data_IF_102567475623
#
_entry.id   IF_102567475623
#
_cell.length_a   1.000
_cell.length_b   1.000
_cell.length_c   1.000
_cell.angle_alpha   90.00
_cell.angle_beta   90.00
_cell.angle_gamma   90.00
#
_symmetry.space_group_name_H-M   'P 1'
#
loop_
_entity.id
_entity.type
_entity.pdbx_description
1 polymer ?
#
# COMPACT_ATOMS: atom_id res chain seq x y z
N UNK A 1 -4.19 23.23 -14.88
CA UNK A 1 -4.74 23.28 -13.48
C UNK A 1 -3.71 23.07 -12.34
N UNK A 2 -3.83 22.85 -11.67
CA UNK A 2 -2.75 22.56 -10.36
C UNK A 2 -3.70 20.88 -9.75
N UNK A 3 -3.24 20.19 -9.57
CA UNK A 3 -3.48 18.96 -8.97
C UNK A 3 -2.83 18.13 -7.69
N UNK A 4 -3.76 18.60 -6.56
CA UNK A 4 -3.01 17.35 -5.54
C UNK A 4 -3.85 15.59 -6.20
N UNK A 5 -2.74 14.94 -6.02
CA UNK A 5 -2.80 13.57 -5.97
C UNK A 5 -2.52 12.46 -4.83
N UNK A 6 -3.57 11.57 -4.27
CA UNK A 6 -3.56 10.95 -2.87
C UNK A 6 -3.45 9.41 -3.41
N UNK A 7 -2.37 9.05 -3.38
CA UNK A 7 -2.23 7.87 -3.56
C UNK A 7 -2.06 6.43 -2.71
N UNK A 8 -3.20 5.52 -2.57
CA UNK A 8 -2.94 4.24 -2.09
C UNK A 8 -2.00 3.50 -2.11
N UNK A 9 -0.95 3.46 -1.18
CA UNK A 9 0.16 2.23 -1.54
C UNK A 9 -0.40 0.81 -1.28
N UNK A 10 0.72 0.26 -2.03
CA UNK A 10 0.76 -1.27 -1.83
C UNK A 10 0.25 -1.82 -0.18
N UNK A 11 1.38 -1.24 0.68
CA UNK A 11 1.48 -0.73 2.22
C UNK A 11 0.12 -0.43 2.76
N UNK A 12 -0.86 -0.20 2.73
CA UNK A 12 -1.79 0.21 2.74
C UNK A 12 -1.90 1.45 3.26
N UNK A 13 -1.29 2.34 3.10
CA UNK A 13 -0.15 3.55 3.86
C UNK A 13 -0.87 4.38 2.24
N UNK A 14 -1.15 5.87 2.48
CA UNK A 14 -1.08 6.47 1.54
C UNK A 14 0.37 7.71 1.19
N UNK A 15 0.53 7.96 0.53
CA UNK A 15 1.64 9.15 -0.21
C UNK A 15 0.94 10.24 -1.13
N UNK A 16 1.07 11.55 -1.16
CA UNK A 16 0.65 12.68 -1.42
C UNK A 16 1.65 13.23 -2.50
N UNK A 17 1.33 13.72 -3.85
CA UNK A 17 1.55 14.35 -5.06
C UNK A 17 0.90 15.83 -5.51
N UNK A 18 1.62 16.64 -5.28
CA UNK A 18 1.27 17.56 -5.91
C UNK A 18 1.68 17.72 -7.41
N UNK A 19 0.96 17.97 -8.50
CA UNK A 19 1.12 18.60 -9.55
C UNK A 19 0.93 19.70 -10.17
N UNK A 20 1.75 21.04 -10.17
CA UNK A 20 1.64 22.46 -10.08
C UNK A 20 1.30 22.73 -11.98
N UNK A 21 0.88 23.69 -12.28
CA UNK A 21 0.61 24.04 -13.25
C UNK A 21 1.71 25.26 -13.85
N UNK A 22 2.22 25.53 -14.71
CA UNK A 22 3.01 26.48 -15.36
C UNK A 22 3.25 27.99 -14.44
N UNK A 23 2.28 28.09 -14.07
CA UNK A 23 1.80 29.29 -13.51
C UNK A 23 2.20 29.04 -11.44
N UNK A 24 1.89 28.33 -11.58
CA UNK A 24 1.92 27.79 -10.03
C UNK A 24 3.67 27.43 -9.62
N UNK A 25 4.06 26.81 -10.89
CA UNK A 25 5.56 26.69 -10.52
C UNK A 25 6.61 27.49 -10.59
N UNK A 26 5.84 28.95 -11.41
CA UNK A 26 6.54 30.09 -11.74
C UNK A 26 6.62 31.14 -10.48
N UNK A 27 5.57 30.82 -9.61
CA UNK A 27 5.44 31.58 -8.47
C UNK A 27 5.32 30.61 -6.98
N UNK A 28 6.51 29.94 -7.15
CA UNK A 28 7.04 29.45 -5.98
C UNK A 28 5.90 28.35 -5.45
N UNK A 29 5.62 27.14 -6.67
CA UNK A 29 4.78 26.11 -6.08
C UNK A 29 3.38 26.86 -5.09
N UNK A 30 2.83 27.75 -5.46
CA UNK A 30 1.34 27.70 -4.82
C UNK A 30 0.44 27.17 -5.60
N UNK A 31 -0.58 26.52 -4.74
CA UNK A 31 -1.55 25.78 -5.50
C UNK A 31 -2.45 26.76 -6.19
N UNK A 32 -3.04 26.95 -7.58
CA UNK A 32 -3.67 27.66 -8.06
C UNK A 32 -5.53 27.59 -7.30
N UNK A 33 -6.50 28.27 -7.18
CA UNK A 33 -7.41 28.45 -6.40
C UNK A 33 -8.53 28.00 -7.00
N UNK A 34 -8.16 27.42 -8.25
CA UNK A 34 -9.05 26.17 -8.82
C UNK A 34 -8.35 24.71 -8.89
N UNK A 35 -7.79 24.52 -7.84
CA UNK A 35 -6.97 23.09 -7.68
C UNK A 35 -7.97 21.68 -8.08
N UNK A 36 -7.97 20.82 -8.60
CA UNK A 36 -8.73 19.50 -8.02
C UNK A 36 -7.58 18.76 -7.04
N UNK A 37 -8.37 17.36 -6.68
CA UNK A 37 -8.07 16.70 -5.93
C UNK A 37 -8.43 14.97 -6.36
N UNK A 38 -7.41 14.65 -6.93
CA UNK A 38 -7.65 13.40 -6.72
C UNK A 38 -7.20 11.73 -5.98
N UNK A 39 -7.84 10.64 -5.67
CA UNK A 39 -7.29 9.69 -5.00
C UNK A 39 -6.79 8.70 -6.06
N UNK A 40 -6.04 8.11 -5.91
CA UNK A 40 -5.40 6.71 -7.35
C UNK A 40 -5.16 5.85 -5.90
N UNK A 41 -6.13 4.58 -6.44
CA UNK A 41 -6.56 3.26 -5.86
C UNK A 41 -5.82 2.39 -6.03
N UNK A 42 -4.84 1.74 -4.67
CA UNK A 42 -4.10 0.39 -5.29
C UNK A 42 -5.16 -0.82 -5.94
N UNK A 43 -4.29 -1.01 -7.19
CA UNK A 43 -3.68 -1.35 -7.70
C UNK A 43 -2.99 0.09 -8.90
N UNK A 44 -2.43 0.73 -8.41
CA UNK A 44 -2.34 2.32 -9.35
C UNK A 44 -2.49 2.04 -11.00
N UNK A 45 -3.72 2.75 -11.55
CA UNK A 45 -3.63 2.56 -13.04
C UNK A 45 -2.79 2.62 -13.84
N UNK A 46 -2.44 2.08 -14.71
CA UNK A 46 -1.62 2.22 -15.64
C UNK A 46 -0.73 4.23 -15.85
N UNK A 47 -2.15 4.61 -16.21
CA UNK A 47 -1.77 6.50 -16.09
C UNK A 47 -1.43 7.00 -15.22
N UNK A 48 -1.22 6.32 -13.81
CA UNK A 48 -0.59 7.06 -12.53
C UNK A 48 0.70 6.20 -12.40
N UNK A 49 1.21 5.43 -13.18
CA UNK A 49 2.69 4.60 -13.14
C UNK A 49 4.06 5.51 -13.27
N UNK A 50 4.97 5.91 -12.84
CA UNK A 50 5.36 4.56 -11.31
C UNK A 50 4.21 5.06 -9.92
N UNK A 51 3.91 4.34 -9.38
CA UNK A 51 3.36 4.69 -7.88
C UNK A 51 4.70 4.96 -7.31
N UNK A 52 3.93 5.98 -6.25
CA UNK A 52 5.41 6.63 -5.00
C UNK A 52 5.87 5.90 -4.08
N UNK A 53 6.99 5.46 -3.96
CA UNK A 53 7.06 4.35 -2.86
C UNK A 53 6.77 5.08 -1.34
N UNK A 54 5.87 4.41 -0.37
CA UNK A 54 5.92 4.80 0.81
C UNK A 54 7.46 5.29 2.04
N UNK A 55 7.27 6.34 2.44
CA UNK A 55 8.63 7.21 3.10
C UNK A 55 8.81 6.69 4.07
N UNK A 56 7.08 6.16 5.12
CA UNK A 56 7.40 6.22 6.41
C UNK A 56 8.71 5.64 7.17
N UNK A 57 8.99 5.90 7.82
CA UNK A 57 10.27 5.16 8.53
C UNK A 57 9.64 4.23 9.64
N UNK A 58 8.40 3.65 9.67
CA UNK A 58 7.59 3.09 10.64
C UNK A 58 7.22 2.14 9.52
N UNK A 59 6.85 1.98 8.24
CA UNK A 59 6.26 1.15 7.45
C UNK A 59 6.92 -0.53 7.51
N UNK A 60 6.09 -0.70 8.58
CA UNK A 60 6.19 -2.70 8.57
C UNK A 60 6.83 -3.18 7.33
N UNK A 61 5.80 -3.12 6.76
CA UNK A 61 5.27 -3.77 5.84
C UNK A 61 6.84 -3.44 4.68
N UNK A 62 7.31 -2.48 4.38
CA UNK A 62 8.72 -2.14 4.12
C UNK A 62 9.85 -2.66 5.07
N UNK A 63 9.79 -2.59 6.36
CA UNK A 63 10.56 -3.55 7.41
C UNK A 63 10.80 -4.66 6.71
N UNK A 64 9.79 -5.28 6.60
CA UNK A 64 9.22 -6.75 6.35
C UNK A 64 9.96 -7.05 4.61
N UNK A 65 10.14 -6.38 3.88
CA UNK A 65 10.99 -6.45 2.61
C UNK A 65 9.26 -6.46 1.66
N UNK A 66 8.25 -6.57 2.11
CA UNK A 66 7.13 -6.65 1.00
C UNK A 66 6.75 -8.10 1.53
N UNK A 67 6.94 -8.72 2.47
CA UNK A 67 6.70 -10.10 2.51
C UNK A 67 6.45 -10.82 3.73
N UNK A 68 5.11 -11.10 4.14
CA UNK A 68 4.77 -11.18 5.35
C UNK A 68 3.87 -12.14 5.95
N UNK A 69 4.05 -12.73 6.94
CA UNK A 69 3.06 -13.89 7.51
C UNK A 69 2.12 -13.14 8.71
N UNK A 70 0.37 -13.31 8.09
CA UNK A 70 -0.70 -12.64 8.74
C UNK A 70 -0.47 -13.45 10.43
N UNK A 71 -0.70 -12.88 11.55
CA UNK A 71 -0.80 -13.05 12.67
C UNK A 71 -2.02 -13.31 13.18
N UNK A 72 -2.93 -12.65 12.52
CA UNK A 72 -4.31 -13.24 12.56
C UNK A 72 -5.14 -14.30 11.91
N UNK A 73 -4.66 -14.65 10.64
CA UNK A 73 -5.13 -15.71 10.15
C UNK A 73 -4.54 -16.98 9.72
N UNK A 74 -3.19 -16.90 10.10
CA UNK A 74 -1.74 -17.99 9.94
C UNK A 74 -1.27 -17.66 8.29
N UNK A 75 -1.99 -16.89 7.49
CA UNK A 75 -2.22 -17.00 5.81
C UNK A 75 -0.31 -16.38 5.86
N UNK A 76 0.79 -17.12 5.59
CA UNK A 76 1.85 -16.80 4.97
C UNK A 76 2.35 -16.12 3.58
N UNK A 77 3.14 -15.45 3.53
CA UNK A 77 3.45 -15.26 2.11
C UNK A 77 2.80 -13.85 1.48
N UNK A 78 2.67 -13.04 2.54
CA UNK A 78 1.80 -11.72 1.76
C UNK A 78 2.52 -11.08 0.94
N UNK A 79 2.25 -10.54 0.05
CA UNK A 79 3.07 -9.23 -1.28
C UNK A 79 2.30 -8.58 -1.05
N UNK A 80 1.26 -8.28 -0.34
CA UNK A 80 0.50 -7.08 -0.03
C UNK A 80 0.20 -6.33 1.10
N UNK A 81 0.21 -4.96 1.74
CA UNK A 81 -0.03 -4.56 3.15
C UNK A 81 -1.48 -5.36 3.78
N UNK A 82 -2.13 -5.90 2.82
CA UNK A 82 -3.24 -6.16 3.50
C UNK A 82 -3.82 -7.61 2.83
N UNK A 83 -3.73 -8.62 3.88
CA UNK A 83 -3.99 -10.27 3.97
C UNK A 83 -5.61 -10.04 3.05
N UNK A 84 -5.59 -11.59 2.30
CA UNK A 84 -6.90 -11.72 1.91
C UNK A 84 -7.03 -13.40 2.09
N UNK A 85 -6.67 -14.26 3.07
CA UNK A 85 -6.39 -15.37 3.41
C UNK A 85 -8.09 -16.30 3.92
N UNK A 86 -8.37 -16.83 3.30
CA UNK A 86 -9.59 -17.15 3.70
C UNK A 86 -9.59 -18.22 4.76
N UNK A 87 -10.79 -17.62 5.33
CA UNK A 87 -10.96 -18.92 7.07
C UNK A 87 -12.33 -19.03 6.86
N UNK A 88 -12.39 -20.44 7.79
CA UNK A 88 -13.48 -21.40 7.86
C UNK A 88 -13.52 -20.85 9.35
N UNK A 89 -15.19 -20.18 9.47
CA UNK A 89 -15.34 -20.07 10.86
C UNK A 89 -16.92 -19.82 10.87
N UNK A 90 -17.54 -21.19 11.14
CA UNK A 90 -19.09 -21.33 11.26
C UNK A 90 -19.33 -20.62 9.42
N UNK A 91 -19.10 -19.64 8.75
CA UNK A 91 -19.54 -19.46 7.79
C UNK A 91 -17.78 -19.36 6.71
N UNK A 92 -17.71 -19.08 5.29
CA UNK A 92 -16.41 -18.49 4.87
C UNK A 92 -16.33 -17.29 4.80
N UNK A 93 -15.50 -16.57 5.68
CA UNK A 93 -14.71 -15.36 5.67
C UNK A 93 -13.65 -15.02 5.16
N UNK A 94 -13.41 -13.75 5.12
CA UNK A 94 -12.10 -13.50 4.02
C UNK A 94 -11.60 -12.73 5.18
N UNK A 95 -9.90 -12.80 5.80
CA UNK A 95 -9.27 -12.05 6.76
C UNK A 95 -9.09 -10.77 5.94
N UNK A 96 -9.30 -9.81 6.63
CA UNK A 96 -8.86 -8.24 6.17
C UNK A 96 -7.37 -7.56 7.10
N UNK A 97 -6.79 -8.58 7.37
CA UNK A 97 -5.69 -7.62 8.02
C UNK A 97 -5.01 -6.97 7.39
N UNK A 98 -4.59 -5.81 8.15
CA UNK A 98 -3.65 -5.24 7.61
C UNK A 98 -1.96 -5.23 8.19
N UNK A 99 -1.11 -5.63 7.69
CA UNK A 99 0.34 -5.68 7.88
C UNK A 99 0.41 -4.70 9.09
N UNK A 100 0.85 -5.35 10.56
CA UNK A 100 1.07 -4.74 12.05
C UNK A 100 1.99 -5.56 12.20
N UNK A 101 2.60 -4.69 13.72
CA UNK A 101 3.79 -4.79 14.01
C UNK A 101 4.12 -6.48 15.01
N UNK A 102 2.91 -7.19 14.91
CA UNK A 102 2.94 -8.61 15.37
C UNK A 102 3.04 -9.51 14.11
N UNK A 103 2.91 -8.79 12.81
CA UNK A 103 3.36 -9.74 11.35
C UNK A 103 5.18 -9.93 11.76
N UNK A 104 4.94 -11.29 10.87
CA UNK A 104 6.40 -11.71 11.24
C UNK A 104 7.20 -11.68 9.16
N UNK A 105 8.41 -11.59 9.08
CA UNK A 105 9.06 -11.36 7.77
C UNK A 105 8.16 -12.84 7.38
N UNK A 106 8.11 -13.13 5.91
CA UNK A 106 7.46 -14.11 5.27
C UNK A 106 8.68 -14.91 4.77
N UNK A 107 8.86 -15.72 5.14
CA UNK A 107 9.89 -16.88 4.94
C UNK A 107 9.61 -17.32 3.38
N UNK A 108 10.03 -17.42 2.65
CA UNK A 108 10.19 -18.84 1.54
C UNK A 108 10.75 -19.96 2.56
N UNK A 109 9.75 -21.08 3.65
CA UNK A 109 9.73 -22.04 3.76
C UNK A 109 9.73 -22.68 2.33
N UNK A 110 10.64 -23.19 1.39
CA UNK A 110 10.23 -23.64 0.18
C UNK A 110 8.95 -25.25 0.41
N UNK A 111 8.16 -24.86 -0.23
CA UNK A 111 7.37 -26.35 -0.54
C UNK A 111 8.29 -27.26 -0.17
N UNK A 112 8.12 -28.60 0.44
CA UNK A 112 8.78 -29.59 1.10
C UNK A 112 8.93 -29.49 2.25
N UNK A 113 8.08 -30.56 3.36
CA UNK A 113 8.64 -31.00 4.72
C UNK A 113 7.82 -32.13 4.56
N UNK A 114 7.59 -33.15 4.60
CA UNK A 114 7.10 -34.93 4.33
C UNK A 114 6.83 -34.76 5.67
N UNK A 115 5.92 -35.30 6.64
CA UNK A 115 6.02 -36.21 7.49
C UNK A 115 4.83 -36.85 7.46
#
# INVERSE_FOLDING_TARGET
>A
MCQLLTYDLICCHSSQKWDYCAESQANGRIPCKSQTHRVVSYPTPPEFEPAPLCHRPECHFNRLDGVWNCCWCGKTHNTTGRCSGMMIYQELTTCDHICCPFCERGTTRGCWGSR
#
